data_IF_232345323187
#
_entry.id   IF_232345323187
#
_cell.length_a   1.000
_cell.length_b   1.000
_cell.length_c   1.000
_cell.angle_alpha   90.00
_cell.angle_beta   90.00
_cell.angle_gamma   90.00
#
_symmetry.space_group_name_H-M   'P 1'
#
loop_
_entity.id
_entity.type
_entity.pdbx_description
1 polymer ?
#
# COMPACT_ATOMS: atom_id res chain seq x y z
N UNK A 1 -25.29 -11.36 7.05
CA UNK A 1 -24.08 -12.00 7.72
C UNK A 1 -23.35 -10.63 7.87
N UNK A 2 -22.57 -10.56 9.11
CA UNK A 2 -22.29 -9.26 9.07
C UNK A 2 -20.79 -8.59 8.20
N UNK A 3 -20.80 -7.21 7.91
CA UNK A 3 -19.89 -7.46 6.93
C UNK A 3 -17.99 -8.03 6.88
N UNK A 4 -17.69 -7.78 8.57
CA UNK A 4 -16.20 -8.41 9.07
C UNK A 4 -16.51 -9.88 8.97
N UNK A 5 -17.51 -10.38 8.97
CA UNK A 5 -17.49 -12.28 8.93
C UNK A 5 -17.11 -12.45 7.37
N UNK A 6 -17.64 -11.92 6.47
CA UNK A 6 -18.03 -12.34 5.38
C UNK A 6 -16.76 -11.56 4.38
N UNK A 7 -15.56 -10.52 4.74
CA UNK A 7 -14.50 -10.11 4.58
C UNK A 7 -13.76 -11.62 5.43
N UNK A 8 -13.83 -11.93 6.74
CA UNK A 8 -12.60 -12.42 6.77
C UNK A 8 -12.98 -14.02 6.73
N UNK A 9 -13.99 -15.15 6.66
CA UNK A 9 -14.17 -15.96 6.19
C UNK A 9 -14.06 -16.39 4.62
N UNK A 10 -14.58 -15.47 4.08
CA UNK A 10 -15.19 -15.70 2.82
C UNK A 10 -13.94 -15.31 1.72
N UNK A 11 -14.07 -13.68 1.91
CA UNK A 11 -13.21 -12.75 0.74
C UNK A 11 -11.60 -13.06 0.84
N UNK A 12 -11.24 -13.17 2.64
CA UNK A 12 -9.62 -13.04 2.69
C UNK A 12 -8.82 -14.74 2.09
N UNK A 13 -9.72 -15.45 2.33
CA UNK A 13 -9.05 -16.82 2.32
C UNK A 13 -8.83 -17.24 0.74
N UNK A 14 -10.05 -16.34 0.18
CA UNK A 14 -9.92 -16.43 -1.41
C UNK A 14 -9.25 -15.56 -2.40
N UNK A 15 -8.00 -14.80 -1.79
CA UNK A 15 -6.98 -13.66 -2.12
C UNK A 15 -5.81 -13.84 -0.63
N UNK A 16 -5.15 -14.80 -0.94
CA UNK A 16 -4.16 -15.07 0.37
C UNK A 16 -2.82 -13.89 -0.26
N UNK A 17 -2.46 -13.34 0.63
CA UNK A 17 -1.33 -12.35 0.36
C UNK A 17 0.11 -12.76 -0.61
N UNK A 18 0.10 -12.09 -1.68
CA UNK A 18 1.15 -12.95 -2.80
C UNK A 18 2.33 -12.06 -3.46
N UNK A 19 1.97 -10.76 -2.76
CA UNK A 19 3.06 -9.58 -2.86
C UNK A 19 4.58 -9.70 -3.37
N UNK A 20 4.74 -10.75 -1.79
CA UNK A 20 6.39 -10.73 -1.64
C UNK A 20 6.64 -11.92 -2.90
N UNK A 21 5.57 -12.63 -3.69
CA UNK A 21 6.25 -13.63 -4.83
C UNK A 21 6.66 -12.15 -5.59
N UNK A 22 6.10 -11.31 -5.82
CA UNK A 22 6.35 -10.43 -7.00
C UNK A 22 8.45 -9.78 -6.47
N UNK A 23 8.17 -9.66 -5.62
CA UNK A 23 10.22 -9.16 -4.97
C UNK A 23 11.04 -10.10 -5.32
N UNK A 24 10.25 -11.66 -5.49
CA UNK A 24 11.17 -13.17 -5.80
C UNK A 24 11.24 -12.95 -7.24
N UNK A 25 10.32 -12.43 -7.74
CA UNK A 25 10.11 -12.65 -9.44
C UNK A 25 11.37 -11.17 -9.81
N UNK A 26 11.21 -10.53 -9.36
CA UNK A 26 11.98 -8.74 -9.68
C UNK A 26 13.05 -9.06 -9.61
N UNK A 27 13.77 -9.29 -8.47
CA UNK A 27 14.99 -9.64 -7.90
C UNK A 27 15.07 -10.77 -7.85
N UNK A 28 16.23 -11.59 -8.80
CA UNK A 28 16.39 -12.82 -8.39
C UNK A 28 17.94 -12.91 -7.74
N UNK A 29 18.73 -12.04 -7.79
CA UNK A 29 20.22 -12.13 -6.85
C UNK A 29 19.76 -11.45 -5.67
N UNK A 30 19.55 -12.48 -4.28
CA UNK A 30 19.70 -12.41 -3.04
C UNK A 30 19.88 -11.53 -2.37
N UNK A 31 21.09 -11.23 -2.77
CA UNK A 31 21.32 -9.27 -1.98
C UNK A 31 20.61 -8.49 -2.70
N UNK A 32 20.26 -8.38 -3.80
CA UNK A 32 19.35 -7.30 -4.74
C UNK A 32 17.92 -7.29 -4.52
N UNK A 33 17.81 -8.54 -3.86
CA UNK A 33 16.03 -8.88 -3.35
C UNK A 33 16.02 -8.17 -1.71
N UNK A 34 16.98 -8.53 -1.25
CA UNK A 34 17.33 -7.99 0.41
C UNK A 34 17.13 -6.58 0.42
N UNK A 35 18.31 -5.89 -0.40
CA UNK A 35 18.14 -4.62 -0.52
C UNK A 35 16.79 -3.42 -1.09
N UNK A 36 16.24 -4.56 -1.93
CA UNK A 36 14.72 -3.93 -2.70
C UNK A 36 13.65 -4.09 -1.66
N UNK A 37 13.37 -5.45 -0.75
CA UNK A 37 12.22 -5.70 -0.04
C UNK A 37 13.35 -4.40 1.38
N UNK A 38 14.37 -3.78 1.59
CA UNK A 38 14.56 -2.99 3.02
C UNK A 38 13.95 -1.65 2.30
N UNK A 39 14.35 -1.60 0.66
CA UNK A 39 14.07 0.32 0.65
C UNK A 39 12.14 0.15 0.76
N UNK A 40 11.65 -0.72 0.07
CA UNK A 40 10.33 -0.76 -0.10
C UNK A 40 10.14 -0.84 1.29
N UNK A 41 9.97 -0.98 2.50
CA UNK A 41 9.66 -1.46 4.47
C UNK A 41 10.14 0.22 4.24
N UNK A 42 11.28 0.87 4.18
CA UNK A 42 11.65 2.16 4.24
C UNK A 42 10.55 3.26 3.71
N UNK A 43 10.56 2.94 2.14
CA UNK A 43 9.98 4.14 1.67
C UNK A 43 8.19 3.90 1.95
N UNK A 44 7.60 2.87 2.01
CA UNK A 44 6.37 2.96 2.53
C UNK A 44 6.13 3.11 3.82
N UNK A 45 7.26 3.22 4.79
CA UNK A 45 7.23 3.57 6.11
C UNK A 45 6.60 5.53 6.20
N UNK A 46 7.84 6.01 5.36
CA UNK A 46 7.90 7.16 5.44
C UNK A 46 6.97 7.72 4.66
N UNK A 47 6.30 7.02 3.51
CA UNK A 47 4.76 7.47 2.70
C UNK A 47 3.98 7.23 3.95
N UNK A 48 3.42 6.07 4.82
CA UNK A 48 2.60 6.15 5.92
C UNK A 48 2.57 7.25 6.65
N UNK A 49 3.91 7.79 7.38
CA UNK A 49 3.78 8.70 8.46
C UNK A 49 3.31 10.06 7.23
N UNK A 50 4.23 10.49 6.78
CA UNK A 50 4.20 11.66 5.89
C UNK A 50 2.48 12.35 5.22
N UNK A 51 1.84 11.34 4.72
CA UNK A 51 0.81 11.02 3.97
C UNK A 51 -0.18 11.28 4.60
N UNK A 52 -0.04 10.42 6.07
CA UNK A 52 -0.52 10.67 7.44
C UNK A 52 -1.07 12.19 7.52
N UNK A 53 0.35 12.87 7.78
CA UNK A 53 0.24 14.28 8.33
C UNK A 53 0.03 15.20 7.36
N UNK A 54 0.15 14.83 6.13
CA UNK A 54 -0.14 15.73 4.90
C UNK A 54 -2.18 15.91 4.70
N UNK A 55 -2.54 14.61 5.37
CA UNK A 55 -3.81 14.62 4.94
C UNK A 55 -4.00 14.08 3.80
N UNK A 56 -3.16 12.89 3.31
CA UNK A 56 -2.73 12.66 1.48
C UNK A 56 -4.28 10.93 1.67
N UNK A 57 -5.13 11.40 0.89
CA UNK A 57 -6.07 9.89 0.60
C UNK A 57 -5.71 9.58 -0.60
N UNK A 58 -7.06 8.84 -1.20
CA UNK A 58 -6.95 8.48 -2.57
C UNK A 58 -6.10 7.64 -2.89
N UNK A 59 -5.71 6.67 -1.91
CA UNK A 59 -4.45 5.48 -1.80
C UNK A 59 -4.84 4.35 -2.37
N UNK A 60 -5.71 4.37 -3.51
CA UNK A 60 -6.08 3.31 -4.09
C UNK A 60 -4.64 2.90 -5.28
N UNK A 61 -4.86 1.22 -5.66
CA UNK A 61 -4.03 0.48 -6.10
C UNK A 61 -3.28 1.01 -7.32
N UNK A 62 -3.77 1.74 -8.04
CA UNK A 62 -3.31 2.67 -9.39
C UNK A 62 -2.56 3.62 -8.81
N UNK A 63 -2.51 4.38 -7.09
CA UNK A 63 -1.75 5.52 -7.39
C UNK A 63 -0.53 5.23 -6.41
N UNK A 64 -0.09 3.97 -6.12
CA UNK A 64 0.80 3.17 -5.12
C UNK A 64 1.52 2.21 -6.41
N UNK A 65 2.75 3.33 -6.91
CA UNK A 65 3.73 2.59 -7.82
C UNK A 65 4.91 1.97 -6.79
N UNK A 66 5.62 1.02 -7.31
CA UNK A 66 6.59 -0.16 -6.85
C UNK A 66 7.60 0.17 -8.32
N UNK A 67 8.84 0.45 -7.91
CA UNK A 67 9.94 0.76 -8.62
C UNK A 67 10.53 -0.96 -9.03
N UNK A 68 10.44 -1.24 -10.27
CA UNK A 68 10.86 -2.70 -10.60
C UNK A 68 12.81 -2.61 -10.45
N UNK A 69 13.10 -2.04 -10.66
CA UNK A 69 14.04 -1.20 -10.07
C UNK A 69 15.26 -1.43 -8.65
N UNK A 70 14.71 -0.45 -7.80
CA UNK A 70 15.17 -0.01 -6.80
C UNK A 70 14.59 -0.96 -5.29
N UNK A 71 13.00 -1.02 -5.92
CA UNK A 71 11.75 -2.13 -4.92
C UNK A 71 11.40 -0.68 -3.87
N UNK A 72 11.48 0.85 -4.49
CA UNK A 72 11.04 2.15 -3.85
C UNK A 72 9.33 1.51 -3.63
N UNK A 73 8.91 2.33 -2.90
CA UNK A 73 7.33 2.52 -3.24
C UNK A 73 7.15 4.20 -3.07
N UNK A 74 5.98 4.44 -3.98
CA UNK A 74 5.77 6.44 -4.24
C UNK A 74 4.10 6.52 -4.56
N UNK A 75 3.71 6.82 -4.07
CA UNK A 75 2.56 7.92 -4.23
C UNK A 75 2.62 8.50 -5.59
N UNK A 76 2.01 8.79 -6.29
CA UNK A 76 1.77 9.21 -7.66
C UNK A 76 0.75 10.24 -7.94
N UNK A 77 -0.42 10.09 -6.88
CA UNK A 77 -1.24 11.06 -7.47
C UNK A 77 -1.36 12.25 -5.87
N UNK A 78 -1.62 12.86 -6.09
CA UNK A 78 -1.55 14.08 -4.53
C UNK A 78 -3.15 15.26 -5.18
N UNK A 79 -4.09 14.59 -5.91
CA UNK A 79 -5.29 15.10 -6.08
C UNK A 79 -5.98 15.36 -5.02
N UNK A 80 -6.09 14.57 -3.92
CA UNK A 80 -6.85 14.43 -2.35
C UNK A 80 -5.65 14.65 -1.58
N UNK A 81 -5.12 16.08 -1.14
CA UNK A 81 -4.52 16.43 0.10
C UNK A 81 -5.54 17.24 1.00
N UNK A 82 -4.64 17.25 2.36
CA UNK A 82 -5.23 17.81 3.38
C UNK A 82 -6.21 17.57 3.88
N UNK A 83 -6.52 16.45 3.76
CA UNK A 83 -7.82 15.21 4.71
C UNK A 83 -9.29 15.49 3.80
N UNK A 84 -8.93 16.12 2.57
CA UNK A 84 -10.29 15.79 1.49
C UNK A 84 -10.67 14.32 1.19
N UNK A 85 -10.08 13.37 1.65
CA UNK A 85 -10.62 11.93 1.45
C UNK A 85 -11.89 12.11 2.60
N UNK A 86 -11.67 12.76 3.61
CA UNK A 86 -12.72 12.79 4.81
C UNK A 86 -14.42 13.17 4.32
N UNK A 87 -14.03 14.46 3.28
CA UNK A 87 -15.13 15.32 2.70
C UNK A 87 -16.00 14.36 2.14
N UNK A 88 -15.41 13.42 1.53
CA UNK A 88 -16.29 12.14 0.25
C UNK A 88 -17.53 11.72 0.80
N UNK A 89 -18.59 11.39 0.20
CA UNK A 89 -19.86 10.60 0.20
C UNK A 89 -19.84 9.87 1.18
N UNK A 90 -18.63 8.62 0.82
CA UNK A 90 -17.75 7.95 1.66
C UNK A 90 -16.81 7.89 2.45
N UNK A 91 -16.53 8.25 3.13
CA UNK A 91 -15.07 8.74 4.16
C UNK A 91 -13.92 8.02 4.06
N UNK A 92 -13.23 7.69 3.46
CA UNK A 92 -11.61 7.46 3.79
C UNK A 92 -11.16 7.29 5.00
N UNK A 93 -11.48 6.04 6.31
CA UNK A 93 -11.31 6.62 7.83
C UNK A 93 -9.89 6.11 8.33
N UNK A 94 -9.23 5.38 7.45
CA UNK A 94 -7.83 4.86 7.35
C UNK A 94 -6.92 5.65 7.11
N UNK A 95 -5.47 6.27 8.02
CA UNK A 95 -4.55 6.99 8.12
C UNK A 95 -4.04 6.95 7.00
N UNK A 96 -3.60 5.60 6.69
CA UNK A 96 -2.89 5.63 5.74
C UNK A 96 -2.58 3.82 5.17
N UNK A 97 -2.25 3.28 3.88
CA UNK A 97 -2.98 2.22 3.58
C UNK A 97 -1.99 1.31 3.86
N UNK A 98 -2.31 0.16 4.89
CA UNK A 98 -1.39 -1.24 5.10
C UNK A 98 -2.37 -1.87 5.17
N UNK A 99 -2.63 -3.24 4.25
CA UNK A 99 -2.72 -4.12 4.11
C UNK A 99 -2.37 -5.63 3.56
N UNK A 100 -3.13 -6.44 3.93
CA UNK A 100 -2.67 -8.01 3.53
C UNK A 100 -2.33 -8.38 1.42
#
# INVERSE_FOLDING_TARGET
MPEDVMLKDKILPMFPPIFHKWFLTTFSEPAAWFRARVAYAHTTAVWSMVGHIVGLGDRHGENILFDSTSGDCVHVDFSCLFDKGLQLEKPELVPFRLTQ
#
